data_IF_022976855669
#
_entry.id   IF_022976855669
#
_cell.length_a   1.000
_cell.length_b   1.000
_cell.length_c   1.000
_cell.angle_alpha   90.00
_cell.angle_beta   90.00
_cell.angle_gamma   90.00
#
_symmetry.space_group_name_H-M   'P 1'
#
loop_
_entity.id
_entity.type
_entity.pdbx_description
1 polymer ?
#
# COMPACT_ATOMS: atom_id res chain seq x y z
N UNK A 1 14.49 -7.75 4.81
CA UNK A 1 13.69 -6.46 4.20
C UNK A 1 14.09 -6.43 2.42
N UNK A 2 12.93 -5.69 1.91
CA UNK A 2 13.68 -5.63 0.51
C UNK A 2 14.69 -5.09 -0.13
N UNK A 3 15.55 -4.81 -0.67
CA UNK A 3 16.72 -4.29 -1.76
C UNK A 3 16.57 -2.47 -1.45
N UNK A 4 15.07 -2.44 -2.15
CA UNK A 4 15.12 -0.79 -1.99
C UNK A 4 14.96 -0.50 -0.26
N UNK A 5 14.46 -0.75 0.40
CA UNK A 5 14.27 -0.32 1.34
C UNK A 5 15.89 -0.48 1.98
N UNK A 6 16.99 -1.50 1.91
CA UNK A 6 18.29 -1.30 2.22
C UNK A 6 18.92 -0.28 1.84
N UNK A 7 18.50 0.07 0.29
CA UNK A 7 19.32 1.47 -0.15
C UNK A 7 18.95 2.59 0.20
N UNK A 8 17.74 2.46 0.28
CA UNK A 8 16.96 4.30 1.24
C UNK A 8 17.59 4.41 2.66
N UNK A 9 17.67 2.81 3.44
CA UNK A 9 17.83 3.20 4.39
C UNK A 9 19.91 3.32 4.46
N UNK A 10 20.41 3.27 3.78
CA UNK A 10 21.99 3.73 3.15
C UNK A 10 22.51 5.01 2.76
N UNK A 11 21.16 5.37 2.48
CA UNK A 11 21.56 6.96 2.01
C UNK A 11 20.85 7.78 2.95
N UNK A 12 20.01 7.41 4.12
CA UNK A 12 19.65 8.15 5.40
C UNK A 12 20.73 8.19 6.11
N UNK A 13 21.50 9.14 6.52
CA UNK A 13 22.74 9.08 7.42
C UNK A 13 22.26 9.10 8.89
N UNK A 14 21.21 9.26 8.98
CA UNK A 14 20.87 8.86 10.71
C UNK A 14 20.58 7.69 10.71
N UNK A 15 20.00 7.11 9.66
CA UNK A 15 19.96 5.63 9.62
C UNK A 15 21.20 4.83 9.71
N UNK A 16 22.28 5.18 8.34
CA UNK A 16 22.93 4.47 8.17
C UNK A 16 24.39 4.66 9.19
N UNK A 17 24.29 5.55 10.08
CA UNK A 17 24.97 5.91 11.22
C UNK A 17 24.89 5.03 12.49
N UNK A 18 23.96 4.50 12.37
CA UNK A 18 23.73 2.96 13.42
C UNK A 18 24.14 1.48 12.59
N UNK A 19 25.19 1.17 12.56
CA UNK A 19 24.77 -0.54 11.69
C UNK A 19 23.88 -1.48 12.40
N UNK A 20 23.39 -1.19 13.44
CA UNK A 20 22.57 -2.16 14.31
C UNK A 20 21.13 -2.35 13.56
N UNK A 21 20.92 -1.58 12.85
CA UNK A 21 19.55 -1.21 12.39
C UNK A 21 19.48 -1.67 10.93
N UNK A 22 20.61 -1.56 10.06
CA UNK A 22 20.85 -2.33 9.11
C UNK A 22 21.14 -3.66 8.51
N UNK A 23 19.71 -3.75 7.83
CA UNK A 23 19.19 -5.60 7.35
C UNK A 23 20.63 -6.33 6.54
N UNK A 24 20.98 -7.16 7.49
CA UNK A 24 21.52 -8.52 6.96
C UNK A 24 21.10 -9.32 6.38
N UNK A 25 20.29 -9.53 5.77
CA UNK A 25 19.46 -10.26 4.78
C UNK A 25 18.32 -9.16 3.67
N UNK A 26 18.48 -9.81 2.34
CA UNK A 26 17.53 -8.78 1.42
C UNK A 26 17.10 -9.95 0.48
N UNK A 27 16.06 -9.08 -0.47
CA UNK A 27 15.76 -10.06 -1.39
C UNK A 27 14.67 -8.96 -1.99
N UNK A 28 14.56 -9.37 -3.67
CA UNK A 28 14.43 -8.82 -4.33
C UNK A 28 12.95 -8.75 -5.10
N UNK A 29 12.73 -10.25 -5.37
CA UNK A 29 11.12 -10.69 -5.76
C UNK A 29 10.41 -11.53 -4.78
N UNK A 30 11.47 -12.55 -4.18
CA UNK A 30 10.59 -13.63 -2.83
C UNK A 30 11.50 -13.68 -2.07
N UNK A 31 11.52 -14.36 -0.45
CA UNK A 31 12.41 -14.75 0.07
C UNK A 31 11.56 -15.66 0.51
N UNK A 32 11.99 -16.87 1.14
CA UNK A 32 11.58 -18.19 2.64
C UNK A 32 12.31 -18.19 3.50
N UNK A 33 11.86 -17.46 4.48
CA UNK A 33 12.56 -18.06 5.90
C UNK A 33 11.34 -19.05 6.49
N UNK A 34 12.51 -19.93 7.51
CA UNK A 34 12.11 -21.29 8.30
C UNK A 34 12.06 -22.15 7.26
N UNK A 35 11.11 -23.22 7.55
CA UNK A 35 10.36 -23.82 7.11
C UNK A 35 9.53 -24.71 7.67
N UNK A 36 8.47 -25.69 7.19
CA UNK A 36 7.42 -26.37 8.10
C UNK A 36 6.44 -25.69 8.72
N UNK A 37 5.92 -25.98 9.80
CA UNK A 37 5.17 -24.94 10.44
C UNK A 37 5.60 -23.24 10.57
N UNK A 38 6.78 -22.97 10.98
CA UNK A 38 7.54 -21.83 11.26
C UNK A 38 7.89 -21.15 10.33
N UNK A 39 7.34 -21.51 8.48
CA UNK A 39 7.72 -20.99 7.56
C UNK A 39 6.96 -19.50 7.17
N UNK A 40 7.91 -18.73 6.74
CA UNK A 40 7.41 -17.22 6.20
C UNK A 40 8.16 -16.74 5.34
N UNK A 41 7.17 -16.23 4.31
CA UNK A 41 7.01 -15.97 2.89
C UNK A 41 6.73 -14.45 2.65
N UNK A 42 8.13 -13.88 2.12
CA UNK A 42 8.25 -12.60 1.82
C UNK A 42 8.20 -12.36 -0.04
N UNK A 43 7.36 -11.57 -0.04
CA UNK A 43 6.57 -11.16 -1.59
C UNK A 43 7.10 -9.45 -1.27
N UNK A 44 7.71 -9.02 -2.67
CA UNK A 44 7.48 -8.09 -3.25
C UNK A 44 6.66 -7.84 -4.82
N UNK A 45 5.98 -6.92 -5.36
CA UNK A 45 5.53 -7.02 -6.46
C UNK A 45 5.08 -5.74 -7.05
N UNK A 46 5.98 -4.68 -6.51
CA UNK A 46 6.42 -3.12 -6.91
C UNK A 46 6.30 -2.45 -5.68
N UNK A 47 6.48 -0.98 -6.57
CA UNK A 47 6.16 0.03 -5.44
C UNK A 47 4.82 0.28 -5.20
N UNK A 48 4.26 1.04 -4.08
CA UNK A 48 2.98 1.24 -3.11
C UNK A 48 3.16 2.07 -2.61
N UNK A 49 3.25 1.87 -0.85
CA UNK A 49 3.30 3.13 -0.46
C UNK A 49 4.64 3.40 0.28
N UNK A 50 5.88 2.56 -0.41
CA UNK A 50 7.27 3.16 -0.52
C UNK A 50 7.65 1.82 -1.77
N UNK A 51 8.91 2.38 -2.32
CA UNK A 51 9.47 1.63 -3.21
C UNK A 51 9.97 -0.08 -2.57
N UNK A 52 9.47 -0.13 -1.70
CA UNK A 52 9.94 -1.53 -0.57
C UNK A 52 9.11 -2.17 -0.01
N UNK A 53 7.81 -1.68 0.02
CA UNK A 53 6.77 -2.41 0.40
C UNK A 53 6.98 -4.09 0.49
N UNK A 54 6.43 -5.10 1.57
CA UNK A 54 7.05 -6.41 1.28
C UNK A 54 5.78 -6.70 2.06
N UNK A 55 4.94 -7.79 1.33
CA UNK A 55 3.84 -9.03 1.82
C UNK A 55 4.62 -10.29 2.65
N UNK A 56 4.43 -9.65 3.94
CA UNK A 56 4.85 -11.12 4.88
C UNK A 56 3.47 -12.14 4.87
N UNK A 57 3.76 -13.10 4.13
CA UNK A 57 2.87 -14.63 4.06
C UNK A 57 2.98 -15.71 5.38
N UNK A 58 2.62 -15.85 6.41
CA UNK A 58 2.46 -16.83 7.25
C UNK A 58 1.12 -18.23 7.29
N UNK A 59 2.03 -19.30 5.83
CA UNK A 59 1.05 -20.25 5.23
C UNK A 59 0.37 -21.04 6.47
N UNK A 60 1.42 -21.41 7.61
CA UNK A 60 0.44 -22.62 8.52
C UNK A 60 -0.75 -21.87 9.25
N UNK A 61 -0.44 -20.37 9.27
CA UNK A 61 -2.12 -19.32 9.99
C UNK A 61 -2.38 -18.90 8.78
N UNK A 62 -2.68 -19.02 7.66
CA UNK A 62 -3.24 -18.77 6.95
C UNK A 62 -3.50 -16.91 7.01
N UNK A 63 -2.07 -16.25 7.26
CA UNK A 63 -2.54 -15.05 7.41
C UNK A 63 -1.23 -14.22 6.74
N UNK A 64 -1.79 -12.61 6.26
CA UNK A 64 -0.50 -12.07 5.84
C UNK A 64 -0.72 -10.64 6.24
N UNK A 65 0.74 -10.52 6.68
CA UNK A 65 0.79 -8.78 7.20
C UNK A 65 1.47 -8.22 5.91
N UNK A 66 0.54 -7.20 5.72
CA UNK A 66 0.57 -6.00 4.51
C UNK A 66 1.56 -4.78 4.66
N UNK A 67 1.35 -4.32 5.75
CA UNK A 67 1.93 -3.11 6.47
C UNK A 67 1.38 -1.91 5.96
N UNK A 68 1.55 -0.40 5.41
CA UNK A 68 1.35 0.22 4.91
C UNK A 68 0.65 0.28 3.58
N UNK A 69 1.23 -0.10 3.04
CA UNK A 69 0.47 -0.98 1.64
C UNK A 69 -0.83 -1.07 1.53
N UNK A 70 -1.60 -1.57 2.44
CA UNK A 70 -2.47 -1.19 3.17
C UNK A 70 -3.01 -0.99 3.86
N UNK A 71 -3.85 0.26 3.79
CA UNK A 71 -4.68 1.27 4.84
C UNK A 71 -5.95 0.71 4.96
N UNK A 72 -6.49 1.14 6.31
CA UNK A 72 -7.57 0.47 6.90
C UNK A 72 -8.46 1.86 5.95
N UNK A 73 -10.09 0.86 5.32
CA UNK A 73 -10.77 1.71 4.87
C UNK A 73 -10.66 3.10 4.03
N UNK A 74 -9.39 3.33 3.94
CA UNK A 74 -9.06 4.47 3.02
C UNK A 74 -7.98 4.17 2.20
N UNK A 75 -6.97 5.44 1.09
CA UNK A 75 -6.04 4.61 -0.08
C UNK A 75 -5.09 5.56 1.00
N UNK A 76 -4.21 4.76 0.83
CA UNK A 76 -2.83 4.73 1.41
C UNK A 76 -1.82 6.56 1.27
N UNK A 77 -1.26 5.94 2.93
CA UNK A 77 -0.58 6.97 2.93
C UNK A 77 0.58 6.93 1.62
N UNK A 78 1.16 7.89 0.76
CA UNK A 78 2.21 7.35 -0.21
C UNK A 78 3.25 8.46 0.52
N UNK A 79 4.33 7.72 0.39
CA UNK A 79 5.92 7.84 0.73
C UNK A 79 6.89 8.24 -0.47
N UNK A 80 6.56 9.46 -0.95
CA UNK A 80 7.73 9.79 -2.59
C UNK A 80 8.64 9.89 -2.35
N UNK A 81 9.56 10.45 -1.38
CA UNK A 81 10.91 10.40 -0.38
C UNK A 81 11.33 8.79 -0.80
N UNK A 82 10.54 8.18 -0.28
CA UNK A 82 10.96 6.38 -0.42
C UNK A 82 10.73 5.51 -1.45
N UNK A 83 10.17 6.60 -2.73
CA UNK A 83 9.87 5.89 -4.36
C UNK A 83 8.14 5.37 -3.87
N UNK A 84 7.72 5.58 -3.17
CA UNK A 84 6.11 5.41 -3.17
C UNK A 84 5.32 5.89 -4.73
N UNK A 85 4.71 5.21 -5.00
CA UNK A 85 3.45 6.06 -6.07
C UNK A 85 2.05 5.26 -6.16
N UNK A 86 1.63 6.58 -6.13
CA UNK A 86 -0.14 6.39 -6.26
C UNK A 86 -0.43 5.37 -7.92
N UNK A 87 0.68 5.83 -8.53
CA UNK A 87 0.33 5.02 -10.35
C UNK A 87 0.55 3.61 -10.43
N UNK A 88 1.81 3.30 -9.80
CA UNK A 88 2.20 1.88 -9.43
C UNK A 88 1.22 0.77 -8.61
N UNK A 89 0.97 1.54 -7.40
CA UNK A 89 0.18 1.05 -6.55
C UNK A 89 -1.02 -0.32 -6.94
N UNK A 90 -1.93 0.33 -7.82
CA UNK A 90 -2.80 -0.51 -8.37
C UNK A 90 -2.27 -1.93 -8.95
N UNK A 91 -1.66 -1.89 -9.74
CA UNK A 91 -0.49 -3.49 -9.96
C UNK A 91 0.28 -3.70 -9.09
N UNK A 92 0.56 -3.58 -8.25
CA UNK A 92 1.60 -3.95 -7.12
C UNK A 92 0.05 -4.84 -5.76
N UNK A 93 -0.81 -4.17 -6.09
CA UNK A 93 -1.66 -4.85 -5.52
C UNK A 93 -2.57 -6.25 -6.30
N UNK A 94 -3.09 -5.93 -7.38
CA UNK A 94 -3.51 -7.17 -8.37
C UNK A 94 -2.46 -8.04 -8.28
N UNK A 95 -1.26 -7.64 -8.60
CA UNK A 95 0.05 -8.55 -8.08
C UNK A 95 0.27 -9.84 -7.10
N UNK A 96 -0.10 -8.90 -5.85
CA UNK A 96 -0.46 -9.58 -4.72
C UNK A 96 -1.32 -10.41 -4.81
N UNK A 97 -2.97 -10.03 -4.89
CA UNK A 97 -4.13 -11.03 -5.35
C UNK A 97 -3.68 -12.22 -6.05
N UNK A 98 -3.03 -12.16 -6.84
CA UNK A 98 -2.86 -13.22 -7.90
C UNK A 98 -1.54 -14.00 -7.71
N UNK A 99 -0.89 -13.85 -6.92
CA UNK A 99 0.86 -14.69 -6.45
C UNK A 99 0.75 -14.69 -5.22
N UNK A 100 -0.27 -14.13 -4.34
CA UNK A 100 -0.68 -15.16 -2.71
C UNK A 100 -2.12 -15.89 -3.50
N UNK A 101 -1.71 -17.03 -2.33
CA UNK A 101 -2.85 -17.61 -2.48
C UNK A 101 -3.00 -18.07 -0.82
N UNK A 102 -4.25 -18.98 -0.56
CA UNK A 102 -4.49 -19.92 1.13
C UNK A 102 -4.40 -18.47 2.32
N UNK A 103 -4.83 -17.70 1.70
CA UNK A 103 -4.46 -16.41 3.02
C UNK A 103 -6.24 -15.72 3.67
N UNK A 104 -6.66 -16.04 4.49
CA UNK A 104 -7.82 -15.50 5.26
C UNK A 104 -7.91 -14.52 5.88
N UNK A 105 -7.47 -14.04 6.57
CA UNK A 105 -6.68 -12.93 7.99
C UNK A 105 -5.41 -11.98 7.01
N UNK A 106 -5.61 -10.94 6.83
CA UNK A 106 -4.59 -9.39 6.72
C UNK A 106 -4.67 -8.52 7.78
N UNK A 107 -3.51 -8.68 8.03
CA UNK A 107 -2.83 -7.15 9.30
C UNK A 107 -2.42 -6.29 8.28
N UNK A 108 -2.92 -5.35 8.36
CA UNK A 108 -2.94 -3.82 7.90
C UNK A 108 -1.98 -3.65 8.58
N UNK A 109 -1.21 -2.38 8.57
CA UNK A 109 0.14 -1.44 9.36
C UNK A 109 -0.87 -0.53 10.50
N UNK A 110 -2.06 -0.03 10.45
CA UNK A 110 -2.31 1.07 11.29
C UNK A 110 -4.19 0.57 11.39
N UNK A 111 -4.53 -0.60 11.99
CA UNK A 111 -6.14 -0.92 11.86
C UNK A 111 -6.01 -2.11 12.44
N UNK A 112 -7.29 -2.46 11.81
CA UNK A 112 -7.85 -3.96 12.41
C UNK A 112 -7.31 -4.78 11.52
N UNK A 113 -7.79 -6.10 12.26
CA UNK A 113 -7.53 -6.94 12.00
C UNK A 113 -8.50 -7.62 10.67
N UNK A 114 -8.17 -7.41 9.39
CA UNK A 114 -8.81 -7.78 7.90
C UNK A 114 -9.21 -8.78 7.24
N UNK A 115 -9.61 -8.83 6.59
CA UNK A 115 -10.04 -10.17 5.81
C UNK A 115 -9.58 -10.24 4.16
N UNK A 116 -8.88 -11.64 3.49
CA UNK A 116 -8.67 -11.74 2.07
C UNK A 116 -9.59 -10.67 1.02
N UNK A 117 -10.84 -10.87 1.61
CA UNK A 117 -11.79 -10.15 0.58
C UNK A 117 -12.06 -9.02 1.10
N UNK A 118 -11.78 -7.95 2.16
CA UNK A 118 -11.27 -6.30 2.61
C UNK A 118 -10.33 -6.32 1.47
N UNK A 119 -8.91 -7.02 1.50
CA UNK A 119 -7.69 -6.44 0.69
C UNK A 119 -8.53 -6.87 -0.71
N UNK A 120 -8.85 -7.13 -1.66
CA UNK A 120 -9.29 -7.31 -3.06
C UNK A 120 -10.19 -6.36 -3.17
N UNK A 121 -11.17 -5.83 -2.22
CA UNK A 121 -12.13 -4.89 -1.89
C UNK A 121 -11.07 -3.28 -2.04
N UNK A 122 -10.16 -3.12 -1.32
CA UNK A 122 -9.26 -1.94 -1.07
C UNK A 122 -8.49 -1.86 -2.63
N UNK A 123 -8.18 -3.03 -2.90
CA UNK A 123 -7.14 -3.29 -4.64
C UNK A 123 -8.47 -2.48 -5.77
N UNK A 124 -9.63 -3.00 -5.84
CA UNK A 124 -10.66 -2.24 -6.88
C UNK A 124 -10.96 -1.22 -6.57
N UNK A 125 -10.79 -0.68 -5.30
CA UNK A 125 -11.24 0.71 -4.84
C UNK A 125 -9.65 1.95 -5.53
N UNK A 126 -8.31 1.31 -5.43
CA UNK A 126 -7.09 1.94 -5.45
C UNK A 126 -7.04 1.90 -6.93
N UNK A 127 -7.58 0.99 -7.59
CA UNK A 127 -7.69 0.75 -9.04
C UNK A 127 -8.48 1.65 -10.24
N UNK A 128 -9.62 1.90 -9.19
CA UNK A 128 -10.86 2.60 -9.64
C UNK A 128 -10.23 4.16 -9.66
N UNK A 129 -9.92 4.43 -8.44
CA UNK A 129 -9.32 5.84 -7.42
C UNK A 129 -8.64 5.99 -9.04
N UNK A 130 -7.15 5.51 -9.24
CA UNK A 130 -5.84 5.70 -10.36
C UNK A 130 -6.78 5.88 -12.08
N UNK A 131 -7.31 5.10 -12.18
CA UNK A 131 -8.16 5.09 -13.69
C UNK A 131 -9.03 6.34 -13.73
N UNK A 132 -9.84 6.74 -12.71
CA UNK A 132 -10.64 7.89 -12.57
C UNK A 132 -9.74 9.66 -12.38
N UNK A 133 -8.75 8.91 -11.80
CA UNK A 133 -7.69 10.48 -11.97
C UNK A 133 -6.90 10.24 -13.58
N UNK A 134 -6.64 9.36 -14.13
CA UNK A 134 -6.34 9.27 -15.93
C UNK A 134 -7.27 10.05 -16.76
N UNK A 135 -8.33 9.62 -16.77
CA UNK A 135 -9.16 10.06 -17.22
C UNK A 135 -9.51 11.73 -17.08
N UNK A 136 -9.73 11.98 -15.67
CA UNK A 136 -10.11 13.33 -15.14
C UNK A 136 -9.00 14.62 -15.21
N UNK A 137 -7.86 14.17 -15.38
CA UNK A 137 -6.44 14.51 -15.39
C UNK A 137 -6.32 16.08 -16.59
N UNK A 138 -6.38 16.90 -15.75
CA UNK A 138 -6.75 18.25 -16.68
C UNK A 138 -8.19 18.67 -17.18
N UNK A 139 -9.12 18.03 -16.69
CA UNK A 139 -10.54 17.99 -16.73
C UNK A 139 -11.59 18.29 -15.71
N UNK A 140 -11.19 17.53 -14.31
CA UNK A 140 -11.58 17.27 -13.27
C UNK A 140 -10.81 17.67 -11.84
N UNK A 141 -11.24 18.32 -11.14
CA UNK A 141 -10.82 18.53 -10.11
C UNK A 141 -10.69 17.02 -9.41
N UNK A 142 -9.71 17.35 -8.12
CA UNK A 142 -9.20 15.86 -7.32
C UNK A 142 -10.20 15.72 -6.38
N UNK A 143 -11.49 16.64 -5.77
CA UNK A 143 -12.23 16.64 -5.38
C UNK A 143 -13.41 15.79 -5.74
N UNK A 144 -14.21 16.10 -7.12
CA UNK A 144 -14.83 15.97 -7.40
C UNK A 144 -14.74 14.14 -8.09
N UNK A 145 -13.16 13.88 -8.78
CA UNK A 145 -12.95 12.45 -9.08
C UNK A 145 -12.91 11.71 -7.81
N UNK A 146 -12.69 12.18 -6.48
CA UNK A 146 -12.99 11.79 -5.21
C UNK A 146 -14.49 10.98 -5.18
N UNK A 147 -15.20 12.09 -5.26
CA UNK A 147 -16.62 12.37 -4.71
C UNK A 147 -17.18 11.27 -6.27
N UNK A 148 -17.21 11.16 -7.30
CA UNK A 148 -17.54 10.27 -8.34
C UNK A 148 -17.24 8.75 -7.90
N UNK A 149 -16.37 8.53 -6.63
CA UNK A 149 -16.33 6.98 -6.42
C UNK A 149 -17.32 6.76 -5.40
N UNK A 150 -17.95 7.61 -4.58
CA UNK A 150 -18.62 7.49 -3.75
C UNK A 150 -19.99 6.45 -3.82
N UNK A 151 -20.70 6.56 -4.35
CA UNK A 151 -21.40 5.26 -4.62
C UNK A 151 -20.81 3.62 -4.95
N UNK A 152 -19.64 3.55 -5.57
CA UNK A 152 -19.05 2.46 -5.73
C UNK A 152 -18.55 2.20 -4.67
N UNK A 153 -18.08 3.36 -3.97
CA UNK A 153 -16.70 2.76 -2.71
C UNK A 153 -17.35 3.67 -1.48
N UNK A 154 -18.37 3.07 -0.84
CA UNK A 154 -18.77 4.04 0.01
C UNK A 154 -17.70 3.60 1.57
N UNK A 155 -17.21 3.09 1.70
CA UNK A 155 -16.16 2.59 3.04
C UNK A 155 -14.97 3.20 2.40
N UNK A 156 -14.54 3.30 1.23
CA UNK A 156 -13.36 3.99 0.86
C UNK A 156 -13.53 5.96 1.07
N UNK A 157 -14.98 6.41 1.03
CA UNK A 157 -14.69 7.68 0.80
C UNK A 157 -16.14 8.62 1.52
N UNK A 158 -15.64 8.01 2.72
CA UNK A 158 -16.83 8.59 3.69
C UNK A 158 -16.22 9.98 4.62
N UNK A 159 -16.91 10.78 4.88
CA UNK A 159 -16.88 11.51 4.75
C UNK A 159 -16.33 12.05 6.71
N UNK A 160 -16.66 11.29 7.80
CA UNK A 160 -16.30 10.87 9.00
C UNK A 160 -14.94 10.82 9.08
N UNK A 161 -14.08 11.24 10.31
CA UNK A 161 -13.29 11.05 10.61
C UNK A 161 -13.00 9.36 11.28
N UNK A 162 -11.74 8.62 10.75
CA UNK A 162 -12.02 7.13 11.73
C UNK A 162 -11.45 7.55 12.89
N UNK A 163 -12.11 6.55 13.79
CA UNK A 163 -11.99 7.17 15.45
C UNK A 163 -10.33 7.12 15.43
N UNK A 164 -9.89 6.11 15.27
CA UNK A 164 -8.50 5.51 15.61
C UNK A 164 -7.09 6.30 15.23
N UNK A 165 -7.36 6.92 13.92
CA UNK A 165 -6.16 7.58 13.17
C UNK A 165 -5.68 8.52 13.32
N UNK A 166 -4.65 8.65 14.58
CA UNK A 166 -4.15 9.98 14.94
C UNK A 166 -3.30 10.86 13.57
N UNK A 167 -3.43 10.54 12.29
CA UNK A 167 -2.76 11.13 11.26
C UNK A 167 -4.02 11.09 10.32
N UNK A 168 -4.90 12.09 10.90
CA UNK A 168 -5.86 13.25 10.29
C UNK A 168 -6.33 13.18 9.00
N UNK A 169 -7.56 12.81 9.16
CA UNK A 169 -8.41 13.00 7.41
C UNK A 169 -9.16 12.00 7.46
N UNK A 170 -10.63 12.15 6.75
CA UNK A 170 -11.98 11.50 6.26
C UNK A 170 -10.64 10.53 4.92
N UNK A 171 -11.81 9.12 5.20
CA UNK A 171 -11.07 8.39 3.74
C UNK A 171 -11.47 9.34 2.52
N UNK A 172 -12.25 10.05 2.62
CA UNK A 172 -12.71 10.69 1.84
C UNK A 172 -11.74 11.69 1.29
N UNK A 173 -11.31 12.66 1.90
CA UNK A 173 -9.78 13.26 1.92
C UNK A 173 -8.69 13.14 1.52
N UNK A 174 -8.48 11.41 2.04
CA UNK A 174 -7.22 11.00 1.87
C UNK A 174 -7.67 10.10 0.37
N UNK A 175 -8.45 10.02 -0.57
CA UNK A 175 -8.99 9.40 -1.79
C UNK A 175 -8.06 11.12 -2.42
N UNK A 176 -8.71 12.47 -2.53
CA UNK A 176 -8.50 13.81 -3.01
C UNK A 176 -6.91 13.47 -3.24
N UNK A 177 -6.38 13.76 -1.87
CA UNK A 177 -4.80 13.83 -1.31
C UNK A 177 -3.93 12.41 -2.65
N UNK A 178 -4.62 11.13 -2.72
CA UNK A 178 -4.20 10.06 -3.43
C UNK A 178 -4.34 10.65 -5.22
N UNK A 179 -5.57 11.26 -5.43
CA UNK A 179 -5.32 12.11 -6.92
C UNK A 179 -4.77 12.91 -7.30
N UNK A 180 -4.92 13.99 -6.12
CA UNK A 180 -3.21 15.06 -6.56
C UNK A 180 -1.98 14.18 -6.56
N UNK A 181 -1.74 13.75 -6.04
CA UNK A 181 -0.18 13.10 -6.23
C UNK A 181 -0.20 12.07 -7.34
N UNK A 182 -1.30 11.44 -7.88
CA UNK A 182 -1.77 10.78 -9.36
C UNK A 182 -1.11 11.74 -10.40
N UNK A 183 -1.91 13.20 -10.08
CA UNK A 183 -1.77 13.92 -11.20
C UNK A 183 -0.34 14.48 -11.11
N UNK A 184 -0.05 14.41 -10.04
CA UNK A 184 1.79 14.80 -10.33
C UNK A 184 2.66 13.82 -11.17
N UNK A 185 2.30 12.55 -10.55
CA UNK A 185 2.71 11.55 -11.21
C UNK A 185 2.94 11.62 -12.88
N UNK A 186 1.71 11.73 -13.24
CA UNK A 186 0.98 11.47 -14.47
C UNK A 186 1.70 13.21 -15.29
N UNK A 187 1.83 13.85 -14.91
CA UNK A 187 2.35 15.09 -15.71
C UNK A 187 3.79 15.38 -15.41
N UNK A 188 4.76 14.47 -14.98
CA UNK A 188 5.61 14.12 -15.21
C UNK A 188 6.28 13.96 -16.09
N UNK A 189 5.52 12.69 -17.44
CA UNK A 189 5.74 12.86 -18.44
C UNK A 189 5.88 13.68 -19.56
#
# INVERSE_FOLDING_TARGET
THENTKKWMSANERVASNPAVMPTKTFTDKMTLSSGRDQIDLYYFGAGHTDGDAFIVFPALRAMAAGDIFAWKMAPLIDPMAGGSVVALPDTLEKALKGIGNVDTVIEGHGDVNTWAGFRDYTLFNRALLDAAKAGLGKQSADEIAASLKQKFPVFTKEELLTDLEYGGTPLSRAVINVNVAFQELGKK
#
